data_IF_541531748179
#
_entry.id   IF_541531748179
#
_cell.length_a   1.000
_cell.length_b   1.000
_cell.length_c   1.000
_cell.angle_alpha   90.00
_cell.angle_beta   90.00
_cell.angle_gamma   90.00
#
_symmetry.space_group_name_H-M   'P 1'
#
loop_
_entity.id
_entity.type
_entity.pdbx_description
1 polymer ?
#
# COMPACT_ATOMS: atom_id res chain seq x y z
N UNK A 1 -15.20 2.02 -25.91
CA UNK A 1 -16.54 0.83 -25.93
C UNK A 1 -15.89 0.63 -24.33
N UNK A 2 -16.26 1.18 -23.18
CA UNK A 2 -15.31 0.92 -21.99
C UNK A 2 -15.70 -1.17 -21.72
N UNK A 3 -14.37 -1.42 -21.45
CA UNK A 3 -14.50 -2.77 -21.06
C UNK A 3 -14.23 -3.21 -19.83
N UNK A 4 -15.00 -4.15 -19.68
CA UNK A 4 -15.77 -4.74 -17.98
C UNK A 4 -14.84 -5.90 -17.96
N UNK A 5 -14.60 -5.93 -16.49
CA UNK A 5 -13.77 -7.46 -16.03
C UNK A 5 -14.19 -7.52 -14.40
N UNK A 6 -14.71 -8.79 -14.38
CA UNK A 6 -15.25 -8.60 -12.63
C UNK A 6 -15.58 -7.94 -12.01
N UNK A 7 -16.12 -6.68 -12.80
CA UNK A 7 -16.85 -5.37 -12.21
C UNK A 7 -15.72 -4.29 -11.95
N UNK A 8 -14.56 -4.47 -12.61
CA UNK A 8 -13.72 -2.93 -12.62
C UNK A 8 -14.01 -2.40 -14.34
N UNK A 9 -14.24 -1.13 -13.94
CA UNK A 9 -14.13 -0.35 -15.53
C UNK A 9 -13.01 0.00 -15.94
N UNK A 10 -12.71 -0.34 -17.03
CA UNK A 10 -11.38 0.11 -17.64
C UNK A 10 -11.21 1.75 -18.43
N UNK A 11 -11.30 2.83 -18.16
CA UNK A 11 -10.88 3.97 -18.82
C UNK A 11 -9.95 3.93 -19.50
N UNK A 12 -8.69 3.61 -19.98
CA UNK A 12 -7.73 3.84 -20.53
C UNK A 12 -7.86 2.71 -21.52
N UNK A 13 -7.22 2.06 -22.79
CA UNK A 13 -7.39 1.19 -23.93
C UNK A 13 -6.21 -0.39 -23.02
N UNK A 14 -6.99 -0.85 -23.61
CA UNK A 14 -6.43 -2.66 -23.25
C UNK A 14 -5.37 -3.12 -23.98
N UNK A 15 -4.28 -2.77 -24.15
CA UNK A 15 -3.55 -3.47 -25.16
C UNK A 15 -3.07 -5.07 -24.82
N UNK A 16 -2.56 -5.82 -26.17
CA UNK A 16 -2.10 -7.02 -26.14
C UNK A 16 -1.06 -7.28 -25.22
N UNK A 17 -0.32 -6.46 -24.59
CA UNK A 17 0.65 -6.57 -23.40
C UNK A 17 0.14 -6.54 -22.06
N UNK A 18 -1.13 -5.81 -21.89
CA UNK A 18 -2.16 -5.78 -20.38
C UNK A 18 -2.46 -7.01 -20.48
N UNK A 19 -2.88 -7.95 -21.27
CA UNK A 19 -3.75 -9.29 -21.14
C UNK A 19 -3.30 -10.02 -20.28
N UNK A 20 -1.75 -10.30 -19.88
CA UNK A 20 -1.21 -10.95 -19.49
C UNK A 20 -1.05 -10.83 -17.69
N UNK A 21 -1.57 -9.06 -17.19
CA UNK A 21 -1.72 -8.87 -16.40
C UNK A 21 -3.07 -8.71 -15.68
N UNK A 22 -3.97 -8.30 -16.48
CA UNK A 22 -5.25 -7.62 -16.17
C UNK A 22 -6.39 -9.34 -16.83
N UNK A 23 -5.56 -10.65 -16.28
CA UNK A 23 -6.85 -11.74 -16.66
C UNK A 23 -7.75 -11.24 -15.57
N UNK A 24 -8.56 -12.19 -15.95
CA UNK A 24 -10.01 -12.32 -14.90
C UNK A 24 -9.60 -12.68 -13.50
N UNK A 25 -8.60 -13.23 -13.04
CA UNK A 25 -9.00 -13.86 -11.88
C UNK A 25 -7.88 -13.01 -11.21
N UNK A 26 -6.67 -12.26 -11.51
CA UNK A 26 -6.56 -10.89 -11.67
C UNK A 26 -7.17 -9.75 -11.05
N UNK A 27 -8.49 -9.50 -11.46
CA UNK A 27 -9.03 -8.61 -11.52
C UNK A 27 -10.38 -8.88 -10.68
N UNK A 28 -10.34 -9.84 -10.82
CA UNK A 28 -11.55 -10.61 -9.44
C UNK A 28 -10.67 -9.84 -7.82
N UNK A 29 -9.52 -10.76 -7.93
CA UNK A 29 -8.82 -10.59 -6.42
C UNK A 29 -8.74 -9.08 -6.03
N UNK A 30 -8.48 -7.75 -7.12
CA UNK A 30 -8.19 -6.58 -6.94
C UNK A 30 -9.91 -5.93 -6.52
N UNK A 31 -10.75 -6.61 -6.69
CA UNK A 31 -12.13 -6.09 -6.60
C UNK A 31 -12.35 -6.69 -5.15
N UNK A 32 -12.12 -8.03 -4.84
CA UNK A 32 -12.29 -8.20 -3.41
C UNK A 32 -11.10 -7.34 -2.53
N UNK A 33 -9.93 -7.11 -2.66
CA UNK A 33 -9.45 -6.00 -2.07
C UNK A 33 -9.71 -4.72 -1.73
N UNK A 34 -10.36 -4.12 -3.28
CA UNK A 34 -11.16 -2.63 -3.00
C UNK A 34 -12.36 -2.68 -1.93
N UNK A 35 -13.47 -3.83 -1.73
CA UNK A 35 -14.08 -3.92 -1.55
C UNK A 35 -13.83 -4.61 -0.03
N UNK A 36 -13.31 -4.81 0.46
CA UNK A 36 -12.37 -5.14 1.28
C UNK A 36 -11.82 -4.02 2.54
N UNK A 37 -11.16 -3.46 1.59
CA UNK A 37 -10.08 -2.24 2.19
C UNK A 37 -10.34 -0.76 1.83
N UNK A 38 -10.92 -0.30 0.73
CA UNK A 38 -11.18 1.07 0.59
C UNK A 38 -11.84 1.80 1.07
N UNK A 39 -12.88 1.44 1.85
CA UNK A 39 -13.54 2.39 3.04
C UNK A 39 -12.69 2.73 3.99
N UNK A 40 -11.85 2.05 4.68
CA UNK A 40 -11.18 1.73 5.92
C UNK A 40 -9.50 3.21 5.55
N UNK A 41 -9.18 2.86 4.45
CA UNK A 41 -8.09 3.46 3.87
C UNK A 41 -8.48 4.84 3.21
N UNK A 42 -9.74 5.32 3.06
CA UNK A 42 -10.25 6.64 2.93
C UNK A 42 -10.69 7.45 4.18
N UNK A 43 -11.05 6.79 4.86
CA UNK A 43 -11.11 6.77 6.92
C UNK A 43 -9.93 7.35 7.38
N UNK A 44 -9.08 6.68 6.80
CA UNK A 44 -7.24 6.88 7.14
C UNK A 44 -7.00 8.33 6.03
N UNK A 45 -7.17 8.43 5.28
CA UNK A 45 -6.69 9.59 4.48
C UNK A 45 -7.48 11.18 5.28
N UNK A 46 -8.38 10.65 5.68
CA UNK A 46 -9.70 11.59 6.54
C UNK A 46 -9.12 11.54 7.83
N UNK A 47 -8.77 10.97 8.57
CA UNK A 47 -7.73 11.01 9.82
C UNK A 47 -6.61 11.72 9.84
N UNK A 48 -5.71 12.17 8.54
CA UNK A 48 -4.61 12.55 8.08
C UNK A 48 -4.99 14.10 8.45
N UNK A 49 -5.81 14.44 7.85
CA UNK A 49 -6.34 15.80 7.56
C UNK A 49 -6.91 16.17 9.38
N UNK A 50 -7.74 15.63 9.67
CA UNK A 50 -8.27 15.78 10.95
C UNK A 50 -7.08 16.28 11.74
N UNK A 51 -5.54 15.44 11.57
CA UNK A 51 -4.87 15.55 12.27
C UNK A 51 -3.39 16.73 12.09
N UNK A 52 -3.55 17.13 10.78
CA UNK A 52 -2.67 17.79 10.39
C UNK A 52 -3.51 19.39 11.04
N UNK A 53 -4.90 19.58 11.04
CA UNK A 53 -5.34 20.45 11.10
C UNK A 53 -5.39 20.74 12.97
N UNK A 54 -4.92 19.76 13.41
CA UNK A 54 -4.63 20.00 15.29
C UNK A 54 -2.80 20.58 15.32
N UNK A 55 -1.96 19.87 14.16
CA UNK A 55 -0.80 20.36 14.29
C UNK A 55 -1.00 22.07 13.73
N UNK A 56 -1.70 22.15 12.93
CA UNK A 56 -1.73 23.73 12.48
C UNK A 56 -2.24 24.68 13.61
N UNK A 57 -3.03 24.46 14.27
CA UNK A 57 -3.33 24.52 15.65
C UNK A 57 -2.48 24.75 16.68
N UNK A 58 -1.24 24.63 16.59
CA UNK A 58 -0.60 24.78 17.61
C UNK A 58 -0.24 23.38 18.08
N UNK A 59 -0.42 22.10 18.09
CA UNK A 59 -0.36 21.09 18.34
C UNK A 59 1.31 20.39 17.88
N UNK A 60 2.14 20.08 18.82
CA UNK A 60 3.06 19.55 18.15
C UNK A 60 3.03 17.87 18.72
N UNK A 61 3.46 17.31 17.31
CA UNK A 61 3.73 15.61 17.72
C UNK A 61 4.27 15.23 19.05
N UNK A 62 4.05 14.27 19.77
CA UNK A 62 4.46 13.28 20.81
C UNK A 62 4.48 11.94 21.02
N UNK A 63 4.84 11.34 21.75
CA UNK A 63 4.57 9.53 21.92
C UNK A 63 3.09 9.51 22.41
N UNK A 64 2.62 8.80 21.94
CA UNK A 64 0.93 8.25 22.25
C UNK A 64 1.09 7.95 23.94
N UNK A 65 0.38 8.44 24.43
CA UNK A 65 0.43 7.96 25.90
C UNK A 65 0.03 6.39 25.89
N UNK A 66 -1.83 6.13 25.04
CA UNK A 66 -2.42 5.03 24.78
C UNK A 66 -1.17 3.44 24.24
N UNK A 67 -0.09 3.96 24.26
CA UNK A 67 1.06 2.81 23.35
C UNK A 67 2.05 2.52 24.19
N UNK A 68 1.91 3.01 25.55
CA UNK A 68 2.89 2.77 25.96
C UNK A 68 3.34 1.50 26.14
N UNK A 69 2.65 0.61 27.07
CA UNK A 69 2.73 -1.05 27.22
C UNK A 69 3.32 -1.23 25.96
N UNK A 70 2.60 -0.93 24.58
CA UNK A 70 3.44 -2.15 23.73
C UNK A 70 5.13 -1.00 23.16
N UNK A 71 5.60 0.14 23.98
CA UNK A 71 6.59 0.23 23.90
C UNK A 71 7.98 -0.25 24.59
N UNK A 72 7.20 -0.74 25.35
CA UNK A 72 7.70 -1.08 27.04
C UNK A 72 7.70 -2.63 27.03
N UNK A 73 7.31 -3.42 26.14
CA UNK A 73 6.74 -4.89 25.99
C UNK A 73 8.11 -5.35 25.51
N UNK A 74 8.05 -6.89 25.80
CA UNK A 74 9.27 -7.53 25.95
C UNK A 74 8.67 -8.61 24.48
N UNK A 75 8.63 -7.71 23.21
CA UNK A 75 8.39 -8.51 21.68
C UNK A 75 9.26 -8.08 20.86
N UNK A 76 9.30 -9.06 19.89
CA UNK A 76 10.01 -9.28 18.49
C UNK A 76 9.06 -10.06 17.20
N UNK A 77 9.57 -8.83 15.93
CA UNK A 77 9.02 -9.14 14.95
C UNK A 77 8.31 -10.88 15.08
N UNK A 78 8.28 -11.52 13.70
CA UNK A 78 8.10 -12.66 13.39
C UNK A 78 9.36 -12.98 12.54
N UNK A 79 9.55 -14.05 12.67
CA UNK A 79 11.46 -14.66 11.97
C UNK A 79 11.29 -14.19 10.63
N UNK A 80 12.66 -13.73 10.33
CA UNK A 80 13.01 -12.86 8.89
C UNK A 80 13.14 -14.32 7.98
N UNK A 81 12.76 -14.24 6.57
CA UNK A 81 13.66 -14.84 5.66
C UNK A 81 15.02 -14.97 5.23
N UNK A 82 16.02 -15.96 5.23
CA UNK A 82 17.35 -15.47 5.05
C UNK A 82 17.89 -14.34 4.29
N UNK A 83 17.09 -14.38 2.70
CA UNK A 83 17.20 -13.15 1.73
C UNK A 83 16.72 -12.03 2.45
N UNK A 84 16.20 -11.84 3.00
CA UNK A 84 16.14 -10.25 3.91
C UNK A 84 16.98 -10.00 5.12
N UNK A 85 18.10 -11.07 5.95
CA UNK A 85 19.11 -10.69 6.86
C UNK A 85 20.24 -9.85 6.48
N UNK A 86 20.47 -9.63 5.47
CA UNK A 86 21.58 -8.55 4.89
C UNK A 86 21.20 -8.30 3.88
N UNK A 87 20.76 -6.34 4.28
CA UNK A 87 20.52 -5.16 3.14
C UNK A 87 20.80 -3.74 3.29
N UNK A 88 22.56 -4.29 3.77
CA UNK A 88 23.45 -3.32 3.77
C UNK A 88 23.41 -2.05 2.89
N UNK A 89 23.15 -2.99 1.40
CA UNK A 89 22.54 -1.77 0.35
C UNK A 89 21.68 -2.19 -0.37
N UNK A 90 21.08 -1.36 -0.56
CA UNK A 90 19.44 -0.94 -1.36
C UNK A 90 19.15 0.27 -2.28
N UNK A 91 19.15 -0.43 -3.81
CA UNK A 91 18.83 0.34 -4.99
C UNK A 91 17.95 0.41 -4.97
N UNK A 92 16.96 2.30 -5.41
CA UNK A 92 15.68 2.43 -5.74
C UNK A 92 16.10 2.95 -7.15
N UNK A 93 15.12 2.28 -8.09
CA UNK A 93 15.02 2.67 -9.10
C UNK A 93 13.76 2.70 -10.01
N UNK A 94 13.06 3.44 -11.34
CA UNK A 94 11.64 2.92 -11.40
C UNK A 94 11.21 1.52 -11.82
N UNK A 95 10.10 1.28 -12.57
CA UNK A 95 10.01 -0.25 -13.23
C UNK A 95 10.08 -0.44 -14.59
N UNK A 96 11.07 0.15 -15.11
CA UNK A 96 11.00 0.13 -16.59
C UNK A 96 12.11 -1.28 -16.61
N UNK A 97 12.00 -1.73 -18.08
CA UNK A 97 12.62 -2.86 -18.18
C UNK A 97 14.38 -2.82 -18.29
N UNK A 98 14.30 -1.45 -18.41
CA UNK A 98 16.11 -1.70 -18.58
C UNK A 98 16.18 -1.17 -17.24
N UNK A 99 15.78 -0.61 -16.43
CA UNK A 99 16.42 0.04 -14.84
C UNK A 99 16.10 -1.13 -13.74
N UNK A 100 15.25 -2.19 -14.27
CA UNK A 100 15.37 -3.15 -13.48
C UNK A 100 16.51 -4.63 -13.51
N UNK A 101 16.83 -4.33 -14.82
CA UNK A 101 18.31 -4.84 -15.17
C UNK A 101 19.71 -4.99 -14.03
N UNK A 102 19.45 -3.25 -14.65
CA UNK A 102 20.81 -2.73 -14.08
C UNK A 102 21.31 -2.57 -12.27
#
# INVERSE_FOLDING_TARGET
MTLTRSGLEFLGEITPADEGILTEDACRFVCELVDAFAERRTSLLAARKAWQAKIDAGGLPDFRADTKSVREGDWKVGPLPSALLDRRVEITGPVDRKMIIN
#
